data_IF_186334548976
#
_entry.id   IF_186334548976
#
_cell.length_a   1.000
_cell.length_b   1.000
_cell.length_c   1.000
_cell.angle_alpha   90.00
_cell.angle_beta   90.00
_cell.angle_gamma   90.00
#
_symmetry.space_group_name_H-M   'P 1'
#
loop_
_entity.id
_entity.type
_entity.pdbx_description
1 polymer ?
#
# COMPACT_ATOMS: atom_id res chain seq x y z
N UNK A 1 6.70 6.22 0.40
CA UNK A 1 7.20 5.26 1.17
C UNK A 1 7.64 3.69 1.08
N UNK A 2 8.24 2.82 1.69
CA UNK A 2 8.65 1.75 1.83
C UNK A 2 7.90 0.63 2.50
N UNK A 3 7.46 1.56 3.56
CA UNK A 3 7.36 0.95 4.91
C UNK A 3 5.60 0.67 5.09
N UNK A 4 5.23 -0.78 5.31
CA UNK A 4 4.07 -1.16 4.90
C UNK A 4 2.64 -0.08 5.51
N UNK A 5 2.81 -0.15 6.92
CA UNK A 5 1.83 0.79 7.90
C UNK A 5 1.87 2.04 7.24
N UNK A 6 3.09 2.64 6.62
CA UNK A 6 3.34 4.26 6.03
C UNK A 6 2.03 3.89 4.71
N UNK A 7 2.29 2.96 3.98
CA UNK A 7 1.59 2.67 2.71
C UNK A 7 -0.04 2.41 2.87
N UNK A 8 -0.08 1.99 3.63
CA UNK A 8 -1.68 1.80 4.15
C UNK A 8 -2.36 3.06 4.82
N UNK A 9 -1.56 3.61 5.46
CA UNK A 9 -1.88 5.24 6.40
C UNK A 9 -1.62 5.97 5.05
N UNK A 10 -1.20 6.56 4.05
CA UNK A 10 -1.25 7.56 3.10
C UNK A 10 -2.25 6.89 2.23
N UNK A 11 -2.82 5.83 2.17
CA UNK A 11 -4.05 5.52 1.15
C UNK A 11 -5.07 6.11 1.88
N UNK A 12 -5.26 5.38 2.77
CA UNK A 12 -6.51 5.35 4.01
C UNK A 12 -6.89 7.74 3.99
N UNK A 13 -5.71 7.99 3.66
CA UNK A 13 -5.87 9.42 4.24
C UNK A 13 -5.87 10.01 2.99
N UNK A 14 -5.43 9.48 1.48
CA UNK A 14 -5.83 10.38 0.55
C UNK A 14 -6.91 9.94 -0.37
N UNK A 15 -7.62 8.30 -0.36
CA UNK A 15 -8.20 7.89 -1.02
C UNK A 15 -9.53 8.61 -1.61
N UNK A 16 -10.42 8.70 -0.01
CA UNK A 16 -11.40 9.51 -0.47
C UNK A 16 -11.16 10.98 -1.36
N UNK A 17 -10.06 11.40 -1.46
CA UNK A 17 -9.80 13.19 -1.87
C UNK A 17 -10.10 12.24 -3.54
N UNK A 18 -9.94 11.08 -3.87
CA UNK A 18 -9.83 10.93 -5.55
C UNK A 18 -11.13 10.86 -6.01
N UNK A 19 -11.35 11.14 -7.20
CA UNK A 19 -12.30 10.88 -7.70
C UNK A 19 -12.85 10.08 -8.67
N UNK A 20 -14.42 9.13 -9.17
CA UNK A 20 -14.34 8.39 -9.83
C UNK A 20 -13.89 8.27 -11.04
N UNK A 21 -12.92 7.79 -11.44
CA UNK A 21 -11.99 7.08 -12.04
C UNK A 21 -10.39 7.33 -12.07
N UNK A 22 -9.98 8.24 -11.30
CA UNK A 22 -8.90 8.23 -10.82
C UNK A 22 -7.91 7.69 -10.39
N UNK A 23 -6.82 7.01 -10.52
CA UNK A 23 -5.81 6.49 -10.35
C UNK A 23 -4.78 6.47 -9.17
N UNK A 24 -4.52 5.85 -8.26
CA UNK A 24 -3.75 5.67 -7.10
C UNK A 24 -2.20 4.03 -7.37
N UNK A 25 -1.41 4.98 -7.43
CA UNK A 25 -0.61 4.09 -7.98
C UNK A 25 0.96 3.67 -7.01
N UNK A 26 1.05 2.76 -6.56
CA UNK A 26 2.02 2.48 -5.62
C UNK A 26 3.35 1.19 -5.80
N UNK A 27 4.62 2.26 -5.64
CA UNK A 27 5.45 1.79 -6.62
C UNK A 27 6.77 0.96 -5.81
N UNK A 28 7.37 0.37 -5.93
CA UNK A 28 8.51 -0.15 -5.80
C UNK A 28 8.46 -1.38 -4.47
N UNK A 29 7.00 -2.16 -4.96
CA UNK A 29 6.58 -3.03 -4.20
C UNK A 29 8.21 -3.83 -3.43
N UNK A 30 8.39 -4.46 -4.32
CA UNK A 30 9.87 -5.68 -4.12
C UNK A 30 10.67 -4.94 -2.59
N UNK A 31 10.80 -3.72 -2.09
CA UNK A 31 10.79 -3.25 -0.99
C UNK A 31 9.97 -3.72 0.70
N UNK A 32 8.75 -3.95 0.24
CA UNK A 32 8.18 -4.67 1.09
C UNK A 32 8.30 -5.86 1.69
N UNK A 33 9.13 -5.69 3.43
CA UNK A 33 8.93 -6.72 4.12
C UNK A 33 10.84 -7.10 3.94
N UNK A 34 11.51 -6.16 3.15
CA UNK A 34 13.10 -5.99 3.34
C UNK A 34 13.36 -6.05 4.86
N UNK A 35 13.92 -6.46 5.36
CA UNK A 35 14.48 -6.38 6.51
C UNK A 35 15.47 -5.35 6.82
N UNK A 36 16.54 -5.00 5.30
CA UNK A 36 17.53 -4.20 5.38
C UNK A 36 16.49 -2.85 5.61
N UNK A 37 15.63 -2.42 5.01
CA UNK A 37 14.80 -1.56 5.70
C UNK A 37 14.89 -0.61 6.72
N UNK A 38 14.33 -1.96 8.01
CA UNK A 38 14.53 -1.58 9.01
C UNK A 38 15.55 -0.58 9.63
N UNK A 39 16.81 -0.92 8.92
CA UNK A 39 18.10 0.23 9.64
C UNK A 39 17.80 1.73 9.30
N UNK A 40 17.04 2.00 8.41
CA UNK A 40 17.11 3.23 7.84
C UNK A 40 16.43 4.03 8.86
N UNK A 41 15.39 3.06 9.80
CA UNK A 41 14.46 3.82 10.56
C UNK A 41 14.68 3.53 11.89
N UNK A 42 15.23 3.60 12.56
CA UNK A 42 16.21 2.84 13.93
C UNK A 42 14.96 3.12 15.22
N UNK A 43 14.23 4.23 14.67
CA UNK A 43 12.91 4.86 15.69
C UNK A 43 11.54 4.24 15.57
N UNK A 44 11.48 3.55 14.62
CA UNK A 44 9.86 2.80 14.06
C UNK A 44 9.73 1.93 14.52
N UNK A 45 8.80 0.96 15.39
CA UNK A 45 8.33 -0.35 15.58
C UNK A 45 8.94 -1.06 14.51
N UNK A 46 9.30 -2.09 15.08
CA UNK A 46 9.42 -3.56 14.00
C UNK A 46 8.01 -3.92 13.67
N UNK A 47 6.82 -3.96 14.05
CA UNK A 47 5.66 -4.11 13.25
C UNK A 47 4.83 -3.30 12.30
N UNK A 48 5.62 -2.35 12.14
CA UNK A 48 5.33 -1.07 10.82
C UNK A 48 5.77 -2.04 10.01
N UNK A 49 6.64 -2.59 9.87
CA UNK A 49 7.59 -3.27 8.72
C UNK A 49 6.60 -4.97 8.30
N UNK A 50 6.08 -5.10 9.17
CA UNK A 50 4.90 -6.26 9.12
C UNK A 50 4.50 -6.65 7.80
N UNK A 51 5.16 -7.48 6.85
CA UNK A 51 4.50 -7.47 5.29
C UNK A 51 3.05 -7.73 5.65
N UNK A 52 2.80 -8.79 6.18
CA UNK A 52 1.00 -9.10 6.74
C UNK A 52 0.25 -7.52 6.70
N UNK A 53 0.55 -6.30 7.51
CA UNK A 53 -0.25 -5.61 6.75
C UNK A 53 -0.32 -5.18 5.73
N UNK A 54 0.28 -5.20 4.74
CA UNK A 54 0.47 -4.87 3.08
C UNK A 54 -0.69 -5.70 2.88
N UNK A 55 -0.69 -7.29 3.39
CA UNK A 55 -1.40 -8.46 2.50
C UNK A 55 -2.60 -8.21 2.85
N UNK A 56 -2.89 -7.86 4.26
CA UNK A 56 -4.17 -7.77 4.67
C UNK A 56 -4.86 -6.49 4.15
N UNK A 57 -4.01 -5.33 4.28
CA UNK A 57 -4.68 -4.22 3.16
C UNK A 57 -5.68 -4.92 1.67
N UNK A 58 -4.48 -5.40 1.23
CA UNK A 58 -4.96 -6.32 -0.12
C UNK A 58 -6.37 -6.94 -0.27
N UNK A 59 -6.36 -7.32 0.78
CA UNK A 59 -7.81 -8.29 0.88
C UNK A 59 -8.97 -6.94 1.34
N UNK A 60 -8.79 -6.17 2.39
CA UNK A 60 -9.93 -5.39 2.15
C UNK A 60 -9.74 -4.60 0.95
N UNK A 61 -9.10 -4.31 0.06
CA UNK A 61 -9.38 -4.16 -0.83
C UNK A 61 -9.94 -4.68 -1.89
N UNK A 62 -9.78 -6.10 -2.42
CA UNK A 62 -10.57 -6.70 -3.03
C UNK A 62 -12.01 -6.65 -2.76
N UNK A 63 -12.52 -6.18 -1.57
CA UNK A 63 -14.09 -6.70 -0.45
C UNK A 63 -14.20 -4.67 -0.98
N UNK A 64 -13.58 -4.06 -1.28
CA UNK A 64 -14.39 -2.60 -1.09
C UNK A 64 -15.20 -2.36 -2.67
N UNK A 65 -15.87 -1.89 -2.78
CA UNK A 65 -17.55 -1.40 -3.51
C UNK A 65 -16.90 -0.03 -4.14
N UNK A 66 -16.20 0.69 -3.78
CA UNK A 66 -15.15 1.75 -4.58
C UNK A 66 -13.79 1.83 -5.55
N UNK A 67 -13.88 0.31 -5.38
CA UNK A 67 -12.15 -0.06 -6.13
C UNK A 67 -12.81 -1.04 -6.90
N UNK A 68 -11.81 -0.70 -8.34
CA UNK A 68 -12.03 -1.52 -9.54
C UNK A 68 -10.81 -2.35 -8.88
N UNK A 69 -10.73 -3.84 -9.38
CA UNK A 69 -10.04 -4.90 -9.23
C UNK A 69 -8.38 -4.42 -8.88
N UNK A 70 -7.40 -4.55 -8.17
CA UNK A 70 -5.81 -3.90 -8.56
C UNK A 70 -5.46 -4.35 -9.06
N UNK A 71 -4.17 -3.78 -10.02
CA UNK A 71 -3.89 -4.57 -11.04
C UNK A 71 -2.73 -4.61 -10.60
N UNK A 72 -1.74 -5.10 -11.18
CA UNK A 72 -0.29 -5.41 -10.89
C UNK A 72 0.97 -5.24 -12.17
N UNK A 73 1.58 -4.60 -12.11
CA UNK A 73 2.49 -4.47 -13.08
C UNK A 73 3.92 -4.53 -12.98
N UNK A 74 4.69 -5.76 -12.39
CA UNK A 74 6.03 -5.97 -11.68
C UNK A 74 6.01 -5.58 -10.51
N UNK A 75 6.73 -4.54 -10.06
CA UNK A 75 6.77 -3.91 -8.75
C UNK A 75 6.14 -2.62 -8.69
N UNK A 76 5.10 -2.39 -9.46
CA UNK A 76 4.21 -1.33 -9.26
C UNK A 76 2.31 -2.21 -9.27
N UNK A 77 1.64 -1.27 -8.67
CA UNK A 77 0.43 -1.40 -7.82
C UNK A 77 -0.52 -0.35 -8.42
N UNK A 78 -1.48 -0.80 -9.64
CA UNK A 78 -2.26 0.40 -10.13
C UNK A 78 -3.75 0.27 -9.64
N UNK A 79 -4.57 1.22 -8.28
CA UNK A 79 -5.72 1.33 -7.71
C UNK A 79 -6.99 2.44 -8.71
N UNK A 80 -7.58 1.66 -9.19
CA UNK A 80 -8.54 2.64 -9.90
C UNK A 80 -10.02 2.96 -9.01
N UNK A 81 -10.45 3.81 -8.48
CA UNK A 81 -11.52 3.95 -8.25
C UNK A 81 -12.75 4.75 -9.09
N UNK A 82 -14.16 3.46 -8.55
CA UNK A 82 -14.87 3.25 -9.16
C UNK A 82 -15.88 4.72 -9.16
#
# INVERSE_FOLDING_TARGET
SHIPADIVAIWRNLWGELKAGGLYCIEDLQCIGAESYKLYFPDRADEDFDPLIFSTWLHELEARQDVVQPRRYGNLMVLEKK
#
